data_IF_181172625477
#
_entry.id   IF_181172625477
#
_cell.length_a   1.000
_cell.length_b   1.000
_cell.length_c   1.000
_cell.angle_alpha   90.00
_cell.angle_beta   90.00
_cell.angle_gamma   90.00
#
_symmetry.space_group_name_H-M   'P 1'
#
loop_
_entity.id
_entity.type
_entity.pdbx_description
1 polymer ?
#
# COMPACT_ATOMS: atom_id res chain seq x y z
N UNK A 1 12.57 2.38 18.92
CA UNK A 1 13.94 1.32 18.71
C UNK A 1 14.80 1.50 20.05
N UNK A 2 15.89 0.94 20.36
CA UNK A 2 16.22 1.08 21.17
C UNK A 2 17.79 1.38 20.45
N UNK A 3 19.08 2.26 20.96
CA UNK A 3 19.76 2.74 20.53
C UNK A 3 21.13 1.76 19.32
N UNK A 4 20.96 0.58 19.91
CA UNK A 4 22.16 -0.30 18.60
C UNK A 4 20.82 -1.08 17.53
N UNK A 5 19.64 -1.00 17.54
CA UNK A 5 18.45 -1.24 16.38
C UNK A 5 18.79 0.02 15.72
N UNK A 6 18.32 1.01 16.11
CA UNK A 6 18.86 2.73 15.76
C UNK A 6 20.18 2.93 15.16
N UNK A 7 21.15 2.57 15.43
CA UNK A 7 22.42 2.77 15.14
C UNK A 7 22.91 1.51 13.79
N UNK A 8 21.88 0.58 13.66
CA UNK A 8 22.34 -0.57 12.88
C UNK A 8 20.96 -0.58 11.65
N UNK A 9 19.77 0.48 11.93
CA UNK A 9 18.65 0.99 10.98
C UNK A 9 19.20 2.02 10.05
N UNK A 10 20.36 3.15 10.56
CA UNK A 10 20.73 3.92 10.27
C UNK A 10 21.63 3.49 9.05
N UNK A 11 22.71 2.84 9.31
CA UNK A 11 23.66 2.00 8.35
C UNK A 11 23.19 0.96 7.41
N UNK A 12 21.66 0.26 7.78
CA UNK A 12 21.74 -0.98 6.82
C UNK A 12 20.71 -0.56 5.98
N UNK A 13 19.57 0.59 6.57
CA UNK A 13 17.89 0.57 6.34
C UNK A 13 18.49 2.27 6.11
N UNK A 14 18.94 3.10 5.03
CA UNK A 14 18.76 4.49 5.40
C UNK A 14 17.51 5.19 5.11
N UNK A 15 16.86 4.36 4.51
CA UNK A 15 15.23 5.01 3.82
C UNK A 15 14.32 3.99 4.41
N UNK A 16 14.25 3.64 5.30
CA UNK A 16 13.52 2.85 5.81
C UNK A 16 13.51 3.11 7.73
N UNK A 17 14.75 3.21 8.43
CA UNK A 17 15.09 3.28 9.13
C UNK A 17 14.00 4.02 10.14
N UNK A 18 13.35 4.38 10.12
CA UNK A 18 12.43 5.29 10.76
C UNK A 18 10.88 4.21 11.55
N UNK A 19 10.40 2.74 11.05
CA UNK A 19 10.06 1.96 11.65
C UNK A 19 10.68 0.46 11.06
N UNK A 20 10.86 -0.69 12.09
CA UNK A 20 10.85 -1.93 11.69
C UNK A 20 10.23 -2.47 11.14
N UNK A 21 8.76 -2.31 10.53
CA UNK A 21 7.64 -2.57 9.35
C UNK A 21 8.41 -2.54 8.01
N UNK A 22 9.02 -1.08 8.36
CA UNK A 22 9.42 -0.20 6.79
C UNK A 22 10.44 -0.95 6.53
N UNK A 23 11.21 -1.14 7.46
CA UNK A 23 12.83 -2.10 6.92
C UNK A 23 12.82 -3.59 6.65
N UNK A 24 11.56 -3.99 7.43
CA UNK A 24 11.05 -5.91 6.93
C UNK A 24 10.35 -5.32 5.17
N UNK A 25 9.84 -4.57 4.80
CA UNK A 25 9.33 -4.19 3.51
C UNK A 25 10.41 -3.81 2.43
N UNK A 26 11.04 -2.82 3.10
CA UNK A 26 12.71 -3.01 2.30
C UNK A 26 13.42 -4.70 1.71
N UNK A 27 13.90 -4.80 3.14
CA UNK A 27 14.58 -6.41 3.10
C UNK A 27 13.83 -7.72 2.41
N UNK A 28 12.43 -7.08 2.53
CA UNK A 28 11.71 -8.40 1.79
C UNK A 28 11.67 -8.81 0.26
N UNK A 29 12.31 -7.27 -0.52
CA UNK A 29 12.17 -7.00 -1.81
C UNK A 29 13.36 -7.62 -2.03
N UNK A 30 14.69 -7.52 -1.23
CA UNK A 30 15.94 -8.33 -1.70
C UNK A 30 15.85 -9.30 -1.71
N UNK A 31 14.71 -10.17 -1.14
CA UNK A 31 15.31 -11.65 -1.00
C UNK A 31 14.05 -12.32 -2.14
N UNK A 32 13.37 -11.58 -3.04
CA UNK A 32 12.59 -11.71 -3.93
C UNK A 32 12.99 -11.88 -5.70
N UNK A 33 12.62 -13.19 -5.78
CA UNK A 33 13.18 -13.38 -7.41
C UNK A 33 12.53 -12.33 -8.12
N UNK A 34 13.57 -11.98 -9.30
CA UNK A 34 12.91 -11.53 -10.55
C UNK A 34 11.09 -11.54 -10.79
N UNK A 35 10.24 -10.76 -10.73
CA UNK A 35 8.92 -10.95 -11.28
C UNK A 35 7.96 -11.65 -10.19
N UNK A 36 8.71 -11.45 -8.96
CA UNK A 36 8.12 -12.18 -7.66
C UNK A 36 6.98 -11.10 -6.95
N UNK A 37 6.00 -11.95 -6.41
CA UNK A 37 4.99 -10.88 -4.98
C UNK A 37 5.49 -11.02 -3.91
N UNK A 38 5.71 -9.65 -3.19
CA UNK A 38 5.55 -9.14 -2.07
C UNK A 38 3.98 -9.04 -1.93
N UNK A 39 3.78 -9.66 -0.61
CA UNK A 39 2.68 -9.43 -0.22
C UNK A 39 2.95 -9.16 1.45
N UNK A 40 2.72 -8.11 2.18
CA UNK A 40 2.57 -7.24 3.53
C UNK A 40 1.07 -6.79 4.14
N UNK A 41 1.06 -7.21 5.40
CA UNK A 41 -0.05 -6.30 6.21
C UNK A 41 0.64 -5.58 6.54
N UNK A 42 1.11 -3.93 7.01
CA UNK A 42 1.34 -3.14 7.56
C UNK A 42 1.16 -2.23 8.14
N UNK A 43 1.55 -1.17 8.97
CA UNK A 43 0.92 0.31 9.46
C UNK A 43 1.34 1.09 8.15
N UNK A 44 -0.19 1.62 8.20
CA UNK A 44 -0.49 2.33 6.58
C UNK A 44 -0.02 3.47 6.58
N UNK A 45 1.21 4.15 7.65
CA UNK A 45 1.65 5.27 8.22
C UNK A 45 2.64 5.46 7.11
N UNK A 46 3.39 4.37 6.08
CA UNK A 46 4.11 4.63 5.02
C UNK A 46 3.62 5.13 3.89
N UNK A 47 2.02 5.43 3.81
CA UNK A 47 1.89 5.83 2.75
C UNK A 47 1.54 7.42 2.41
N UNK A 48 2.09 8.00 3.52
CA UNK A 48 1.27 9.47 3.57
C UNK A 48 2.75 10.23 4.61
N UNK A 49 3.74 9.99 5.61
CA UNK A 49 4.31 10.31 5.94
C UNK A 49 5.62 10.34 5.54
N UNK A 50 6.31 11.71 5.59
CA UNK A 50 7.12 12.28 4.86
C UNK A 50 8.49 11.76 5.23
N UNK A 51 8.66 11.45 6.16
CA UNK A 51 9.63 10.11 6.44
C UNK A 51 10.39 8.60 6.20
N UNK A 52 8.86 8.64 4.92
CA UNK A 52 9.25 7.12 4.51
C UNK A 52 8.77 7.62 3.00
N UNK A 53 9.09 8.95 2.41
CA UNK A 53 9.25 9.70 1.05
C UNK A 53 9.99 8.71 0.05
N UNK A 54 11.30 8.85 0.70
CA UNK A 54 12.46 8.04 -0.55
C UNK A 54 12.10 6.58 -0.15
N UNK A 55 11.88 5.73 0.82
CA UNK A 55 11.05 4.59 0.62
C UNK A 55 10.26 4.24 -0.56
N UNK A 56 9.15 5.12 -0.43
CA UNK A 56 8.15 5.28 -1.53
C UNK A 56 8.74 5.43 -2.85
N UNK A 57 9.68 6.16 -2.86
CA UNK A 57 10.48 6.09 -4.09
C UNK A 57 11.38 5.16 -4.68
N UNK A 58 11.92 4.37 -3.64
CA UNK A 58 12.34 3.39 -3.99
C UNK A 58 11.83 2.15 -4.40
N UNK A 59 10.54 2.24 -3.82
CA UNK A 59 8.87 0.98 -3.48
C UNK A 59 8.88 1.16 -4.95
N UNK A 60 9.00 2.39 -5.71
CA UNK A 60 8.18 2.73 -7.16
C UNK A 60 8.91 2.47 -8.34
N UNK A 61 10.08 2.36 -7.75
CA UNK A 61 10.75 2.49 -9.15
C UNK A 61 11.50 0.64 -9.39
N UNK A 62 11.37 0.16 -8.06
CA UNK A 62 12.00 -1.30 -8.46
C UNK A 62 10.56 -2.01 -8.64
N UNK A 63 9.19 -2.02 -8.36
CA UNK A 63 7.95 -2.59 -8.40
C UNK A 63 7.02 -1.71 -8.48
N UNK A 64 5.89 -2.32 -9.00
CA UNK A 64 4.47 -2.14 -8.59
C UNK A 64 3.52 -2.30 -7.98
N UNK A 65 2.80 -1.66 -7.42
CA UNK A 65 1.68 -2.13 -6.36
C UNK A 65 0.51 -2.44 -7.55
N UNK A 66 0.36 -4.03 -6.78
CA UNK A 66 -0.65 -4.65 -8.11
C UNK A 66 -1.73 -4.59 -7.41
N UNK A 67 -2.10 -4.67 -5.90
CA UNK A 67 -3.08 -4.27 -5.12
C UNK A 67 -2.84 -3.72 -3.75
N UNK A 68 -3.66 -3.28 -3.21
CA UNK A 68 -3.82 -2.48 -2.04
C UNK A 68 -5.42 -2.73 -1.25
N UNK A 69 -5.52 -3.26 0.00
CA UNK A 69 -6.26 -3.10 0.84
C UNK A 69 -6.15 -2.08 1.92
N UNK A 70 -6.69 -0.80 1.82
CA UNK A 70 -5.81 -0.27 3.06
C UNK A 70 -7.73 -0.24 4.31
N UNK A 71 -7.07 -0.60 5.22
CA UNK A 71 -8.07 -0.88 6.35
C UNK A 71 -7.97 0.09 7.60
N UNK A 72 -8.83 1.03 7.97
CA UNK A 72 -9.31 1.78 9.01
C UNK A 72 -8.79 1.17 10.47
N UNK A 73 -9.23 1.82 11.12
CA UNK A 73 -8.82 1.90 12.17
C UNK A 73 -9.40 0.88 12.88
N UNK A 74 -9.24 -0.50 14.06
CA UNK A 74 -9.86 -1.36 14.76
C UNK A 74 -10.75 -2.35 13.68
N UNK A 75 -10.28 -1.94 12.10
CA UNK A 75 -10.64 -3.39 11.41
C UNK A 75 -10.07 -4.48 11.62
N UNK A 76 -8.59 -4.65 12.01
CA UNK A 76 -7.68 -5.63 12.23
C UNK A 76 -7.65 -5.93 13.86
N UNK A 77 -9.00 -5.22 14.88
CA UNK A 77 -8.64 -5.34 16.18
C UNK A 77 -7.33 -4.17 16.77
N UNK A 78 -7.04 -3.66 16.00
CA UNK A 78 -6.19 -2.63 16.78
C UNK A 78 -6.54 -1.08 16.10
N UNK A 79 -6.26 -0.60 17.47
CA UNK A 79 -6.49 1.36 17.50
C UNK A 79 -5.72 1.92 16.30
N UNK A 80 -4.94 1.06 15.09
CA UNK A 80 -3.98 1.69 14.06
C UNK A 80 -4.46 0.99 12.70
N UNK A 81 -4.52 2.62 11.69
CA UNK A 81 -5.03 1.67 10.00
C UNK A 81 -3.72 0.79 9.42
N UNK A 82 -3.95 0.19 8.30
CA UNK A 82 -3.67 -1.29 8.64
C UNK A 82 -3.58 -1.14 6.52
N UNK A 83 -2.14 -1.63 6.44
CA UNK A 83 -2.44 -1.50 4.56
C UNK A 83 -1.50 -3.18 4.26
N UNK A 84 -2.85 -3.85 3.68
CA UNK A 84 -2.57 -5.34 3.12
C UNK A 84 -2.18 -4.68 1.41
N UNK A 85 -0.78 -4.98 1.32
CA UNK A 85 -0.07 -4.53 0.18
C UNK A 85 0.53 -6.04 -0.61
N UNK A 86 0.12 -5.95 -1.89
CA UNK A 86 0.78 -6.84 -3.16
C UNK A 86 1.53 -6.02 -4.00
N UNK A 87 2.64 -6.61 -4.00
CA UNK A 87 3.89 -5.59 -4.73
C UNK A 87 4.34 -6.35 -5.89
N UNK A 88 4.93 -6.11 -6.67
CA UNK A 88 5.49 -7.30 -8.03
C UNK A 88 6.53 -6.31 -8.44
N UNK A 89 7.75 -7.37 -7.89
CA UNK A 89 9.23 -7.11 -8.14
C UNK A 89 9.35 -7.08 -9.67
N UNK A 90 9.88 -5.68 -10.13
CA UNK A 90 10.58 -5.41 -11.40
C UNK A 90 9.05 -5.11 -12.32
N UNK A 91 7.92 -4.74 -11.61
CA UNK A 91 6.42 -4.08 -11.97
C UNK A 91 6.82 -3.15 -12.72
N UNK A 92 6.17 -2.87 -13.72
CA UNK A 92 5.96 -1.66 -14.22
C UNK A 92 5.47 -0.37 -13.68
N UNK A 93 6.07 1.09 -13.84
CA UNK A 93 5.56 2.16 -12.98
C UNK A 93 4.14 2.57 -13.25
N UNK A 94 3.56 2.12 -14.74
CA UNK A 94 2.27 2.46 -14.85
C UNK A 94 1.42 1.66 -14.79
N UNK A 95 1.68 0.35 -13.83
CA UNK A 95 0.90 -0.52 -13.15
C UNK A 95 -0.57 -0.50 -12.70
N UNK A 96 -1.93 -0.04 -13.51
CA UNK A 96 -2.94 0.14 -12.95
C UNK A 96 -3.64 -0.61 -11.67
N UNK A 97 -2.93 -0.81 -10.56
CA UNK A 97 -2.85 -1.85 -9.39
C UNK A 97 -4.95 -1.18 -8.78
N UNK A 98 -5.01 -2.67 -8.25
CA UNK A 98 -6.44 -2.90 -7.33
C UNK A 98 -5.95 -1.80 -6.10
N UNK A 99 -7.62 -1.05 -5.58
CA UNK A 99 -7.19 -0.49 -4.65
C UNK A 99 -8.66 -0.36 -3.79
N UNK A 100 -8.97 -0.76 -2.78
CA UNK A 100 -10.21 -0.28 -1.56
C UNK A 100 -9.87 -0.15 0.02
N UNK A 101 -10.51 0.98 -0.04
CA UNK A 101 -10.68 1.16 1.27
C UNK A 101 -11.47 0.34 2.23
N UNK A 102 -11.46 -0.07 3.73
CA UNK A 102 -11.80 -0.60 4.28
C UNK A 102 -12.16 -0.24 6.02
N UNK A 103 -13.93 0.00 6.16
CA UNK A 103 -14.30 0.51 7.56
C UNK A 103 -14.69 -0.14 8.33
N UNK A 104 -14.65 0.25 9.68
CA UNK A 104 -15.29 -0.63 10.59
C UNK A 104 -16.58 -1.20 10.13
N UNK A 105 -16.89 -0.42 9.77
CA UNK A 105 -18.76 -0.83 9.34
C UNK A 105 -18.75 -1.55 8.52
N UNK A 106 -17.38 -1.66 7.62
CA UNK A 106 -17.98 -2.78 6.32
C UNK A 106 -17.31 -4.39 6.93
N UNK A 107 -17.19 -4.41 8.38
CA UNK A 107 -17.12 -5.60 8.95
C UNK A 107 -18.05 -6.00 9.73
N UNK A 108 -18.46 -7.80 9.90
CA UNK A 108 -19.24 -7.92 10.33
C UNK A 108 -18.88 -8.69 11.79
N UNK A 109 -19.78 -8.98 13.02
CA UNK A 109 -19.30 -9.25 14.04
C UNK A 109 -18.15 -10.27 14.62
N UNK A 110 -18.01 -11.06 13.47
CA UNK A 110 -17.40 -12.09 13.32
C UNK A 110 -15.75 -11.47 12.88
N UNK A 111 -15.62 -10.16 12.32
CA UNK A 111 -14.58 -9.84 11.80
C UNK A 111 -14.18 -9.91 9.93
N UNK A 112 -15.52 -10.66 9.66
CA UNK A 112 -15.48 -10.87 8.12
C UNK A 112 -16.07 -9.72 7.71
N UNK A 113 -15.56 -9.53 6.32
CA UNK A 113 -16.28 -8.01 5.69
C UNK A 113 -17.63 -8.71 4.89
N UNK A 114 -18.23 -7.90 5.03
CA UNK A 114 -20.19 -8.18 4.50
C UNK A 114 -19.97 -8.33 2.99
N UNK A 115 -19.22 -7.62 2.67
CA UNK A 115 -18.84 -7.91 1.44
C UNK A 115 -16.99 -7.13 0.85
N UNK A 116 -16.57 -8.12 -0.05
CA UNK A 116 -15.04 -7.20 -0.93
C UNK A 116 -15.13 -7.27 -2.63
N UNK A 117 -14.93 -5.91 -2.97
CA UNK A 117 -14.12 -5.03 -2.45
C UNK A 117 -15.46 -4.21 -1.57
N UNK A 118 -15.45 -3.62 -0.38
CA UNK A 118 -16.77 -2.82 0.39
C UNK A 118 -17.05 -1.71 -0.93
N UNK A 119 -18.31 -1.56 -0.89
CA UNK A 119 -19.04 -0.58 -1.17
C UNK A 119 -19.30 0.77 -0.48
N UNK A 120 -18.55 1.15 0.24
CA UNK A 120 -18.69 2.26 1.00
C UNK A 120 -18.25 3.68 0.27
N UNK A 121 -18.48 4.66 0.53
CA UNK A 121 -18.46 5.94 0.02
C UNK A 121 -17.56 6.15 -0.85
N UNK A 122 -15.93 6.24 0.46
CA UNK A 122 -14.72 6.77 -0.81
C UNK A 122 -14.27 5.56 -1.42
N UNK A 123 -14.84 4.18 -2.12
CA UNK A 123 -14.69 3.42 -2.69
C UNK A 123 -15.62 3.66 -4.10
N UNK A 124 -16.84 3.77 -3.73
CA UNK A 124 -17.94 4.26 -4.71
C UNK A 124 -16.87 6.00 -5.58
N UNK A 125 -16.72 6.62 -4.66
CA UNK A 125 -16.25 8.09 -5.11
C UNK A 125 -15.37 7.91 -6.25
N UNK A 126 -13.99 7.05 -5.71
CA UNK A 126 -13.49 6.51 -6.30
C UNK A 126 -13.93 6.09 -7.83
N UNK A 127 -14.52 4.93 -8.01
CA UNK A 127 -15.11 4.63 -9.06
C UNK A 127 -15.63 5.16 -9.97
N UNK A 128 -16.37 6.10 -9.40
CA UNK A 128 -17.11 7.57 -10.22
C UNK A 128 -16.14 7.98 -10.76
N UNK A 129 -14.62 8.76 -10.36
CA UNK A 129 -13.91 9.52 -10.61
C UNK A 129 -13.34 8.56 -11.36
N UNK A 130 -12.84 7.36 -11.42
CA UNK A 130 -12.17 6.65 -12.36
C UNK A 130 -12.57 6.77 -13.70
N UNK A 131 -13.93 6.35 -14.01
CA UNK A 131 -15.38 6.32 -14.96
C UNK A 131 -14.70 7.41 -15.94
N UNK A 132 -15.22 8.80 -15.07
CA UNK A 132 -14.77 9.95 -15.82
C UNK A 132 -13.58 10.39 -16.19
N UNK A 133 -12.50 9.80 -15.72
CA UNK A 133 -11.43 9.88 -16.44
C UNK A 133 -11.28 9.33 -17.55
N UNK A 134 -11.53 8.09 -17.42
CA UNK A 134 -11.50 7.37 -18.60
C UNK A 134 -12.16 7.78 -19.99
N UNK A 135 -13.24 8.45 -19.82
CA UNK A 135 -14.37 8.88 -20.84
C UNK A 135 -13.71 9.71 -21.46
N UNK A 136 -13.53 11.13 -20.61
CA UNK A 136 -12.13 12.22 -20.93
C UNK A 136 -11.19 12.17 -22.01
N UNK A 137 -9.88 10.92 -21.65
CA UNK A 137 -9.06 10.50 -22.11
C UNK A 137 -9.73 9.81 -23.51
N UNK A 138 -10.66 9.46 -23.79
CA UNK A 138 -11.20 8.84 -25.12
C UNK A 138 -11.35 10.22 -25.91
N UNK A 139 -11.73 11.25 -25.68
CA UNK A 139 -12.06 12.63 -26.40
C UNK A 139 -10.65 13.18 -26.70
N UNK A 140 -9.64 12.81 -26.63
CA UNK A 140 -8.40 13.70 -26.83
C UNK A 140 -7.41 12.67 -27.65
N UNK A 141 -7.85 11.68 -28.18
CA UNK A 141 -7.22 10.34 -29.25
C UNK A 141 -7.45 10.67 -30.44
N UNK A 142 -8.50 11.85 -30.79
CA UNK A 142 -8.94 12.07 -32.30
C UNK A 142 -8.78 13.37 -32.62
N UNK A 143 -7.48 13.72 -32.29
CA UNK A 143 -6.70 14.86 -33.84
C UNK A 143 -4.97 14.47 -33.87
#
# INVERSE_FOLDING_TARGET
MNAELKEFAKKQFPDSKSDLFAMFMESGFDLLKPNAFHAMVTMQSWMFLSSYENLRIKLLNHSAIECMAHMANMVMGIAFGTAATVCRKGGHRLTRGGFCYVEYEDIDDNGRPKQFPPLNERNLKAVKQGKAASEQGSHHGQH
#
